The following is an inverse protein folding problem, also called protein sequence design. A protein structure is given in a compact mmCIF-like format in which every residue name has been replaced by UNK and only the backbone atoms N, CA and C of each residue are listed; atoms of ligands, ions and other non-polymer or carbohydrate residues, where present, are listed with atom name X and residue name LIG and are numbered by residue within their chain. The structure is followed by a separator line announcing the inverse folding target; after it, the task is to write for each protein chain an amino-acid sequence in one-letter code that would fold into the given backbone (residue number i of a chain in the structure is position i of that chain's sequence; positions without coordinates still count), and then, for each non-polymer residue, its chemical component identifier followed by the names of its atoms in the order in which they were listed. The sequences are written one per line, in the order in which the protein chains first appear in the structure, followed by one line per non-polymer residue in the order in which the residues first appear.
data_IF_265267191483
#
_entry.id   IF_265267191483
#
_cell.length_a   1.000
_cell.length_b   1.000
_cell.length_c   1.000
_cell.angle_alpha   90.00
_cell.angle_beta   90.00
_cell.angle_gamma   90.00
#
_symmetry.space_group_name_H-M   'P 1'
#
loop_
_entity.id
_entity.type
_entity.pdbx_description
1 polymer ?
#
# COMPACT_ATOMS: atom_id res chain seq x y z
N UNK A 1 10.29 -13.68 -16.63
CA UNK A 1 11.58 -13.32 -16.55
C UNK A 1 12.24 -14.49 -16.65
N UNK A 2 13.42 -14.14 -17.90
CA UNK A 2 14.61 -15.09 -18.51
C UNK A 2 15.08 -15.32 -16.93
N UNK A 3 15.42 -16.73 -16.42
CA UNK A 3 16.70 -16.79 -15.74
C UNK A 3 17.63 -17.20 -15.77
N UNK A 4 18.44 -16.02 -15.58
CA UNK A 4 19.93 -15.60 -15.55
C UNK A 4 20.57 -16.31 -14.73
N UNK A 5 22.07 -16.68 -15.16
CA UNK A 5 22.76 -17.14 -14.14
C UNK A 5 24.15 -16.05 -13.62
N UNK A 6 24.05 -15.98 -12.32
CA UNK A 6 25.87 -14.93 -12.43
C UNK A 6 26.78 -15.76 -11.17
N UNK A 7 28.48 -16.16 -11.67
CA UNK A 7 29.43 -16.35 -11.16
C UNK A 7 29.50 -15.36 -9.58
N UNK A 8 29.72 -15.88 -8.58
CA UNK A 8 30.43 -14.69 -7.48
C UNK A 8 31.52 -15.46 -7.08
N UNK A 9 32.63 -15.55 -7.31
CA UNK A 9 33.77 -16.48 -6.86
C UNK A 9 33.95 -17.80 -7.69
N UNK A 10 33.23 -18.70 -7.05
CA UNK A 10 32.99 -19.78 -7.11
C UNK A 10 31.74 -20.67 -6.87
N UNK A 11 30.77 -19.41 -7.06
CA UNK A 11 29.21 -19.91 -6.17
C UNK A 11 28.08 -19.20 -7.69
N UNK A 12 27.48 -20.19 -7.97
CA UNK A 12 26.40 -19.57 -8.96
C UNK A 12 25.00 -19.94 -8.45
N UNK A 13 24.71 -18.05 -8.90
CA UNK A 13 23.43 -17.94 -8.19
C UNK A 13 22.02 -17.60 -9.50
N UNK A 14 21.29 -17.64 -9.47
CA UNK A 14 20.21 -16.95 -9.93
C UNK A 14 20.13 -15.69 -9.58
N UNK A 15 20.18 -15.11 -11.24
CA UNK A 15 19.73 -13.62 -11.43
C UNK A 15 18.77 -13.46 -12.06
N UNK A 16 17.88 -12.21 -11.33
CA UNK A 16 16.68 -11.75 -11.79
C UNK A 16 16.60 -9.99 -12.02
N UNK A 17 16.85 -9.81 -13.54
CA UNK A 17 16.81 -8.67 -13.65
C UNK A 17 15.39 -7.87 -13.38
N UNK A 18 14.97 -6.75 -13.56
CA UNK A 18 14.06 -5.69 -13.39
C UNK A 18 14.20 -4.49 -13.37
N UNK A 19 13.60 -3.93 -13.98
CA UNK A 19 13.43 -2.08 -13.84
C UNK A 19 12.98 -1.94 -12.25
N UNK A 20 12.27 -2.17 -11.92
CA UNK A 20 11.79 -2.02 -10.44
C UNK A 20 11.72 -3.30 -9.63
N UNK A 21 12.27 -2.85 -8.40
CA UNK A 21 12.06 -4.24 -7.14
C UNK A 21 11.54 -3.84 -6.10
N UNK A 22 10.31 -4.15 -5.96
CA UNK A 22 9.22 -4.48 -4.67
C UNK A 22 9.79 -5.20 -3.85
N UNK A 23 10.47 -4.82 -2.25
CA UNK A 23 10.30 -6.11 -1.33
C UNK A 23 9.20 -5.88 0.11
N UNK A 24 8.84 -7.02 -0.07
CA UNK A 24 7.43 -7.16 0.97
C UNK A 24 5.63 -7.82 -0.39
N UNK A 25 5.16 -8.44 0.40
CA UNK A 25 3.79 -8.69 -0.27
C UNK A 25 2.62 -7.47 0.83
N UNK A 26 3.52 -7.24 1.15
CA UNK A 26 1.75 -5.96 2.52
C UNK A 26 0.88 -5.50 1.21
N UNK A 27 -0.01 -4.91 2.16
CA UNK A 27 -1.01 -4.15 1.29
C UNK A 27 -0.39 -2.73 0.29
N UNK A 28 0.44 -2.27 1.43
CA UNK A 28 1.54 -1.02 0.39
C UNK A 28 2.19 -1.64 -0.73
N UNK A 29 2.84 -2.62 -1.01
CA UNK A 29 3.56 -3.27 -1.60
C UNK A 29 2.68 -3.76 -3.18
N UNK A 30 1.71 -3.87 -2.48
CA UNK A 30 1.11 -5.00 -3.70
C UNK A 30 0.12 -3.51 -4.63
N UNK A 31 -0.16 -2.53 -3.86
CA UNK A 31 -0.68 -1.41 -3.99
C UNK A 31 0.43 -0.54 -5.16
N UNK A 32 1.83 -0.79 -4.71
CA UNK A 32 2.60 0.46 -5.60
C UNK A 32 2.63 -0.67 -6.89
N UNK A 33 2.80 -2.07 -6.74
CA UNK A 33 2.92 -2.30 -8.07
C UNK A 33 1.54 -2.37 -8.93
N UNK A 34 0.27 -2.02 -8.23
CA UNK A 34 -0.38 -1.72 -9.17
C UNK A 34 -0.46 -0.46 -10.05
N UNK A 35 -0.08 0.45 -9.42
CA UNK A 35 0.06 1.84 -9.43
C UNK A 35 1.14 2.21 -10.59
N UNK A 36 2.25 1.23 -10.36
CA UNK A 36 3.84 1.58 -11.28
C UNK A 36 2.98 0.67 -12.65
N UNK A 37 2.59 -0.45 -12.62
CA UNK A 37 1.66 -0.53 -13.92
C UNK A 37 0.97 0.07 -14.60
N UNK A 38 0.22 0.54 -14.27
CA UNK A 38 -1.20 1.60 -14.49
C UNK A 38 -0.36 2.91 -14.93
N UNK A 39 1.20 3.39 -14.36
CA UNK A 39 1.57 3.80 -14.96
C UNK A 39 2.95 4.10 -15.94
N UNK A 40 2.59 3.00 -15.98
CA UNK A 40 3.41 2.18 -17.75
C UNK A 40 4.83 1.59 -17.38
N UNK A 41 5.29 1.72 -15.88
CA UNK A 41 6.15 0.72 -15.63
C UNK A 41 6.18 -0.38 -15.55
N UNK A 42 6.10 -1.43 -16.70
CA UNK A 42 5.72 -2.82 -16.81
C UNK A 42 6.77 -3.77 -16.20
N UNK A 43 7.80 -3.81 -16.11
CA UNK A 43 8.52 -4.41 -15.71
C UNK A 43 9.46 -4.52 -14.22
N UNK A 44 8.19 -5.07 -13.60
CA UNK A 44 8.40 -4.64 -11.76
C UNK A 44 8.03 -6.41 -10.73
N UNK A 45 9.00 -6.08 -10.14
CA UNK A 45 8.82 -7.65 -9.62
C UNK A 45 8.90 -7.15 -8.38
N UNK A 46 7.96 -8.03 -8.07
CA UNK A 46 7.89 -8.32 -5.93
C UNK A 46 8.49 -9.67 -5.71
N UNK A 47 9.07 -9.15 -4.61
CA UNK A 47 9.77 -10.38 -3.72
C UNK A 47 9.43 -10.83 -2.00
N UNK A 48 9.19 -11.51 -1.59
CA UNK A 48 8.45 -11.70 -0.70
C UNK A 48 9.40 -12.76 0.04
N UNK A 49 9.43 -13.01 1.38
CA UNK A 49 9.53 -13.90 2.68
C UNK A 49 8.52 -14.87 2.50
N UNK A 50 7.16 -14.72 2.28
CA UNK A 50 6.28 -15.05 2.79
C UNK A 50 4.69 -14.72 2.49
N UNK A 51 4.10 -14.99 1.19
CA UNK A 51 3.18 -14.59 0.89
C UNK A 51 1.79 -14.31 1.56
N UNK A 52 1.22 -13.76 1.81
CA UNK A 52 0.13 -13.63 2.72
C UNK A 52 0.13 -13.59 4.27
N UNK A 53 1.81 -13.90 4.38
CA UNK A 53 2.47 -14.12 5.95
C UNK A 53 2.36 -12.54 6.91
N UNK A 54 2.11 -11.35 6.33
CA UNK A 54 2.46 -9.94 6.70
C UNK A 54 1.01 -9.48 7.63
N UNK A 55 1.13 -8.47 8.10
CA UNK A 55 -0.18 -7.86 9.16
C UNK A 55 -1.38 -7.33 8.25
N UNK A 56 -1.22 -7.15 6.74
CA UNK A 56 -2.31 -6.61 5.73
C UNK A 56 -3.22 -7.81 5.36
N UNK A 57 -2.91 -9.13 5.75
CA UNK A 57 -3.96 -10.18 5.08
C UNK A 57 -4.28 -10.95 6.74
N UNK A 58 -3.46 -11.05 7.09
CA UNK A 58 -3.76 -11.46 9.05
C UNK A 58 -4.52 -10.54 10.45
N UNK A 59 -4.30 -9.48 10.02
CA UNK A 59 -4.99 -8.42 10.87
C UNK A 59 -6.79 -8.43 10.76
N UNK A 60 -6.99 -8.16 12.14
CA UNK A 60 -8.31 -8.21 12.47
C UNK A 60 -8.85 -7.39 13.38
N UNK A 61 -9.79 -6.19 13.51
CA UNK A 61 -10.03 -5.65 14.65
C UNK A 61 -11.47 -5.61 14.51
N UNK A 62 -12.62 -5.12 15.50
CA UNK A 62 -13.90 -4.87 15.47
C UNK A 62 -14.17 -3.52 14.39
N UNK A 63 -13.10 -2.34 14.75
CA UNK A 63 -13.07 -1.56 13.74
C UNK A 63 -11.67 -0.81 13.54
N UNK A 64 -11.51 -2.15 12.55
CA UNK A 64 -10.43 -1.71 11.20
C UNK A 64 -10.55 -0.62 10.15
N UNK A 65 -9.81 0.71 11.00
CA UNK A 65 -10.39 1.76 9.68
C UNK A 65 -9.67 2.41 9.10
N UNK A 66 -9.96 2.87 8.13
CA UNK A 66 -9.73 3.33 7.06
C UNK A 66 -9.80 4.86 6.64
N UNK A 67 -8.88 5.36 6.92
CA UNK A 67 -9.04 7.54 7.08
C UNK A 67 -9.18 7.88 5.52
N UNK A 68 -10.38 8.43 5.68
CA UNK A 68 -11.08 9.40 3.82
C UNK A 68 -11.38 10.54 4.51
N UNK A 69 -11.07 11.81 3.47
CA UNK A 69 -12.12 12.98 3.45
C UNK A 69 -13.54 12.59 3.72
N UNK A 70 -14.39 13.01 5.18
CA UNK A 70 -15.79 13.22 4.92
C UNK A 70 -16.82 13.44 3.35
N UNK A 71 -17.21 12.40 2.71
CA UNK A 71 -17.57 12.39 1.66
C UNK A 71 -18.77 12.31 1.55
N UNK A 72 -19.47 12.40 2.65
CA UNK A 72 -21.22 12.50 3.16
C UNK A 72 -21.66 12.93 4.05
N UNK A 73 -22.43 13.45 3.70
CA UNK A 73 -23.11 14.33 5.25
C UNK A 73 -22.93 15.73 4.85
N UNK A 74 -23.09 16.78 5.98
CA UNK A 74 -23.41 18.30 5.87
C UNK A 74 -21.93 19.08 6.36
N UNK A 75 -21.07 17.71 6.90
CA UNK A 75 -19.73 18.59 7.88
C UNK A 75 -18.98 18.91 6.24
N UNK A 76 -18.33 19.89 6.68
CA UNK A 76 -17.07 20.47 5.93
C UNK A 76 -16.22 19.87 6.51
N UNK A 77 -15.41 19.34 5.22
CA UNK A 77 -13.73 18.81 5.47
C UNK A 77 -12.97 19.38 4.36
N UNK A 78 -11.75 19.39 4.70
CA UNK A 78 -10.81 19.38 3.53
C UNK A 78 -9.20 18.83 3.92
N UNK A 79 -8.72 18.19 2.87
CA UNK A 79 -7.25 18.08 2.99
C UNK A 79 -6.25 18.23 4.05
N UNK A 80 -6.33 19.89 4.40
CA UNK A 80 -5.70 20.27 5.16
C UNK A 80 -5.98 20.45 6.65
N UNK A 81 -7.14 19.81 7.19
CA UNK A 81 -8.43 19.58 8.43
C UNK A 81 -7.53 18.67 8.32
N UNK A 82 -7.42 17.72 7.72
CA UNK A 82 -7.23 16.10 7.86
C UNK A 82 -5.80 16.26 8.15
N UNK A 83 -4.79 16.56 7.36
CA UNK A 83 -3.42 16.63 7.75
C UNK A 83 -3.37 17.23 9.13
N UNK A 84 -4.09 18.45 9.09
CA UNK A 84 -3.95 18.80 10.70
C UNK A 84 -4.25 17.89 11.26
N UNK A 85 -4.99 17.04 11.42
CA UNK A 85 -5.61 16.13 12.48
C UNK A 85 -4.75 15.19 13.06
N UNK A 86 -4.29 14.60 11.99
CA UNK A 86 -3.11 14.03 11.75
C UNK A 86 -2.01 13.81 12.26
N UNK A 87 -1.75 15.18 12.02
CA UNK A 87 -0.49 15.97 12.73
C UNK A 87 -0.74 16.28 14.05
N UNK A 88 -1.36 16.72 14.72
CA UNK A 88 -1.98 17.06 15.89
C UNK A 88 -1.05 15.98 17.10
N UNK A 89 -0.79 14.69 16.78
CA UNK A 89 -0.47 13.63 17.44
C UNK A 89 1.00 13.82 17.88
N UNK A 90 1.39 14.37 17.26
CA UNK A 90 3.19 14.78 17.38
C UNK A 90 3.95 13.48 17.10
N UNK A 91 3.66 12.39 16.19
CA UNK A 91 4.18 11.00 15.90
C UNK A 91 4.24 11.07 14.69
N UNK A 92 3.82 12.02 13.66
CA UNK A 92 3.83 12.64 11.73
C UNK A 92 4.35 13.33 11.88
N UNK A 93 5.42 13.61 10.64
CA UNK A 93 5.32 14.93 9.69
C UNK A 93 4.38 15.66 9.51
N UNK A 94 4.48 16.77 9.25
CA UNK A 94 3.29 17.53 8.46
C UNK A 94 3.14 17.45 7.08
N UNK A 95 4.15 17.33 6.42
CA UNK A 95 4.23 17.24 5.33
C UNK A 95 3.57 15.46 4.74
N UNK A 96 4.15 14.62 5.32
CA UNK A 96 3.37 13.18 5.18
C UNK A 96 1.97 13.25 5.47
N UNK A 97 1.91 13.88 6.64
CA UNK A 97 0.17 14.03 7.41
C UNK A 97 -0.75 14.54 6.15
N UNK A 98 0.11 16.04 4.95
CA UNK A 98 -0.40 16.50 4.23
C UNK A 98 -0.61 14.91 2.51
N UNK A 99 0.66 14.73 2.89
CA UNK A 99 0.39 13.47 1.31
C UNK A 99 -0.30 12.38 1.65
N UNK A 100 -0.71 12.00 2.65
CA UNK A 100 -1.77 10.63 3.07
C UNK A 100 -3.09 11.56 3.43
N UNK A 101 -3.06 12.66 3.62
CA UNK A 101 -4.70 13.38 3.82
C UNK A 101 -5.14 13.83 2.21
N UNK A 102 -4.22 13.51 1.11
CA UNK A 102 -4.48 14.62 -0.07
C UNK A 102 -4.77 13.12 -1.09
N UNK A 103 -4.23 12.10 -0.84
CA UNK A 103 -3.64 10.60 -1.53
C UNK A 103 -4.55 9.84 -1.20
N UNK A 104 -5.58 9.39 -0.04
CA UNK A 104 -6.24 8.75 1.12
C UNK A 104 -7.70 8.86 -0.04
N UNK A 105 -8.09 9.70 -0.46
CA UNK A 105 -9.62 10.31 -0.82
C UNK A 105 -9.23 9.34 -2.60
N UNK A 106 -7.99 9.22 -3.47
CA UNK A 106 -7.92 8.59 -4.18
C UNK A 106 -7.84 7.47 -4.67
N UNK A 107 -7.20 6.76 -3.56
CA UNK A 107 -6.61 5.53 -2.87
C UNK A 107 -8.09 4.60 -2.50
N UNK A 108 -9.03 4.92 -1.28
CA UNK A 108 -10.25 5.00 -1.35
C UNK A 108 -10.77 4.66 -2.72
N UNK A 109 -11.20 5.47 -3.30
CA UNK A 109 -11.80 5.30 -4.58
C UNK A 109 -10.84 4.29 -5.52
N UNK A 110 -9.73 4.03 -5.27
CA UNK A 110 -9.11 2.50 -6.32
C UNK A 110 -9.39 1.38 -5.48
N UNK A 111 -9.41 1.57 -4.04
CA UNK A 111 -9.45 -0.10 -3.57
C UNK A 111 -11.55 -0.31 -3.46
N UNK A 112 -12.41 0.85 -4.18
CA UNK A 112 -13.48 0.84 -4.15
C UNK A 112 -14.06 -0.20 -5.81
N UNK A 113 -12.98 0.37 -6.29
CA UNK A 113 -13.19 -0.07 -8.11
C UNK A 113 -12.44 -1.70 -8.05
N UNK A 114 -11.41 -1.57 -7.29
CA UNK A 114 -11.27 -3.28 -6.95
C UNK A 114 -12.22 -3.60 -6.18
N UNK A 115 -13.12 -3.44 -5.55
CA UNK A 115 -14.93 -4.06 -5.06
C UNK A 115 -14.09 -4.79 -3.77
N UNK A 116 -13.29 -3.75 -3.21
CA UNK A 116 -13.28 -4.02 -1.21
C UNK A 116 -14.74 -2.94 -0.92
N UNK A 117 -15.81 -3.61 0.00
CA UNK A 117 -17.06 -3.40 -0.01
C UNK A 117 -17.12 -2.58 1.13
N UNK A 118 -16.46 -1.40 0.88
CA UNK A 118 -17.10 0.05 2.14
C UNK A 118 -18.58 0.12 1.87
N UNK A 119 -18.69 0.42 3.30
CA UNK A 119 -20.30 0.89 3.37
C UNK A 119 -20.44 1.82 2.77
N UNK A 120 -21.74 1.89 1.82
CA UNK A 120 -22.52 2.97 1.15
C UNK A 120 -23.64 3.34 1.25
N UNK A 121 -24.54 4.66 1.65
CA UNK A 121 -26.19 4.76 1.99
C UNK A 121 -26.95 4.20 0.49
N UNK A 122 -28.16 4.13 0.62
CA UNK A 122 -29.09 3.70 -0.18
C UNK A 122 -28.68 4.98 -1.60
N UNK A 123 -28.17 6.12 -1.60
CA UNK A 123 -27.88 6.85 -2.74
C UNK A 123 -26.59 7.03 -3.28
N UNK A 124 -25.53 5.79 -2.55
CA UNK A 124 -24.28 5.60 -2.81
C UNK A 124 -22.81 6.32 -2.51
N UNK A 125 -23.47 7.29 -1.17
CA UNK A 125 -22.72 8.08 -0.68
C UNK A 125 -21.83 7.23 0.29
N UNK A 126 -20.38 7.23 0.46
CA UNK A 126 -19.47 6.38 1.42
C UNK A 126 -19.83 7.29 2.98
N UNK A 127 -20.69 6.52 3.52
CA UNK A 127 -20.52 7.33 4.92
C UNK A 127 -19.01 6.39 5.81
N UNK A 128 -19.18 7.23 6.90
CA UNK A 128 -18.03 7.24 8.06
C UNK A 128 -18.34 7.34 8.90
N UNK A 129 -17.46 6.94 10.27
CA UNK A 129 -17.77 7.20 11.88
C UNK A 129 -17.00 7.96 11.96
N UNK A 130 -17.05 8.76 13.24
CA UNK A 130 -16.18 9.21 14.21
C UNK A 130 -15.32 8.50 15.38
N UNK A 131 -13.86 8.93 15.44
CA UNK A 131 -13.06 8.31 15.95
C UNK A 131 -12.89 9.22 17.15
N UNK A 132 -11.82 8.85 18.61
CA UNK A 132 -12.23 9.75 19.66
C UNK A 132 -11.19 11.03 19.26
N UNK A 133 -10.13 10.69 18.22
CA UNK A 133 -9.77 12.35 17.32
C UNK A 133 -9.61 12.68 16.45
N UNK A 134 -11.02 12.63 15.78
CA UNK A 134 -11.55 12.66 14.30
C UNK A 134 -12.87 12.64 14.52
N UNK A 135 -13.33 13.99 14.66
CA UNK A 135 -14.77 14.74 14.56
C UNK A 135 -15.58 14.15 13.41
N UNK A 136 -14.75 14.22 12.19
CA UNK A 136 -15.48 14.72 10.79
C UNK A 136 -15.86 13.62 10.29
N UNK A 137 -15.66 12.41 10.88
CA UNK A 137 -16.54 11.18 10.36
C UNK A 137 -15.75 10.36 8.71
N UNK A 138 -13.86 10.65 9.03
CA UNK A 138 -13.57 10.22 8.54
C UNK A 138 -13.15 8.65 8.27
N UNK A 139 -13.08 8.22 9.39
CA UNK A 139 -12.97 7.02 9.45
C UNK A 139 -14.39 5.73 8.52
N UNK A 140 -13.65 4.86 7.96
CA UNK A 140 -14.73 3.77 7.40
C UNK A 140 -14.11 2.46 7.27
N UNK A 141 -14.43 1.40 7.33
CA UNK A 141 -14.18 0.19 7.16
C UNK A 141 -15.73 -0.82 7.12
N UNK A 142 -14.71 -2.25 6.13
CA UNK A 142 -15.18 -3.18 5.38
C UNK A 142 -15.84 -4.26 5.92
N UNK A 143 -15.72 -3.83 7.99
CA UNK A 143 -15.74 -4.80 9.21
C UNK A 143 -14.77 -5.63 9.60
N UNK A 144 -14.29 -6.28 10.25
CA UNK A 144 -13.25 -6.94 11.41
C UNK A 144 -11.86 -7.36 10.38
N UNK A 145 -12.33 -7.05 9.25
CA UNK A 145 -11.39 -8.04 8.46
C UNK A 145 -10.83 -7.05 6.84
N UNK A 146 -11.20 -5.56 7.03
CA UNK A 146 -11.02 -4.59 6.10
C UNK A 146 -9.83 -4.43 5.26
N UNK A 147 -8.63 -4.56 6.24
CA UNK A 147 -7.37 -4.70 5.67
C UNK A 147 -6.66 -6.18 4.82
N UNK A 148 -7.35 -7.13 5.66
CA UNK A 148 -7.09 -8.48 4.96
C UNK A 148 -8.18 -8.48 3.16
N UNK A 149 -9.29 -7.81 3.22
CA UNK A 149 -10.03 -7.19 1.81
C UNK A 149 -9.64 -6.52 1.11
N UNK A 150 -9.54 -5.41 1.71
CA UNK A 150 -8.00 -4.44 0.70
C UNK A 150 -7.06 -5.48 0.22
N UNK A 151 -6.04 -6.52 1.16
CA UNK A 151 -5.24 -7.29 0.73
C UNK A 151 -5.24 -8.38 -0.25
N UNK A 152 -6.20 -8.36 -0.25
CA UNK A 152 -7.44 -9.72 -1.31
C UNK A 152 -7.19 -9.05 -2.64
N UNK A 153 -8.10 -7.90 -2.15
CA UNK A 153 -8.46 -7.44 -4.08
C UNK A 153 -7.11 -6.62 -4.76
N UNK A 154 -6.08 -6.00 -3.75
CA UNK A 154 -4.93 -5.72 -4.34
C UNK A 154 -4.07 -6.57 -4.91
N UNK A 155 -3.86 -8.30 -3.99
CA UNK A 155 -3.07 -9.50 -4.82
C UNK A 155 -3.83 -9.81 -5.93
N UNK A 156 -5.42 -10.11 -6.25
CA UNK A 156 -6.19 -10.61 -7.32
C UNK A 156 -5.68 -9.68 -8.36
N UNK A 157 -5.32 -7.98 -8.36
CA UNK A 157 -5.45 -7.19 -9.20
C UNK A 157 -4.02 -7.22 -9.67
N UNK A 158 -2.84 -7.20 -9.27
CA UNK A 158 -1.86 -7.85 -9.36
C UNK A 158 -1.33 -8.62 -10.25
N UNK A 159 -2.05 -9.87 -9.98
CA UNK A 159 -1.83 -10.89 -10.48
C UNK A 159 -2.58 -11.05 -11.64
N UNK A 160 -3.81 -10.18 -11.92
CA UNK A 160 -4.88 -9.43 -13.39
C UNK A 160 -3.83 -8.89 -14.69
N UNK A 161 -2.80 -8.17 -13.53
CA UNK A 161 -2.09 -6.92 -14.18
C UNK A 161 0.00 -7.89 -14.90
N UNK A 162 -0.42 -9.23 -14.05
CA UNK A 162 0.67 -9.84 -14.35
C UNK A 162 2.13 -9.80 -13.74
N UNK A 163 1.72 -8.84 -13.16
CA UNK A 163 3.17 -8.78 -12.02
C UNK A 163 4.21 -10.18 -11.66
N UNK A 164 4.96 -10.26 -11.87
CA UNK A 164 5.61 -11.38 -11.75
C UNK A 164 6.02 -11.52 -9.58
N UNK A 165 5.73 -12.49 -9.46
CA UNK A 165 6.14 -12.21 -7.80
C UNK A 165 6.68 -13.67 -6.91
N UNK A 166 7.92 -13.71 -6.81
CA UNK A 166 9.19 -14.54 -5.66
C UNK A 166 8.67 -14.94 -4.43
N UNK A 167 7.52 -15.70 -4.03
CA UNK A 167 7.27 -16.29 -2.93
C UNK A 167 8.11 -16.82 -2.33
N UNK A 168 8.88 -17.37 -1.10
CA UNK A 168 9.60 -17.86 0.02
C UNK A 168 10.91 -17.16 -0.40
N UNK A 169 11.01 -16.09 -0.73
CA UNK A 169 12.51 -15.58 -0.65
C UNK A 169 12.77 -14.39 0.14
N UNK A 170 13.49 -14.23 1.07
CA UNK A 170 14.05 -13.55 2.25
C UNK A 170 14.82 -12.61 1.47
N UNK A 171 14.86 -11.75 1.33
CA UNK A 171 15.50 -10.14 1.52
C UNK A 171 16.45 -10.06 2.24
N UNK A 172 17.68 -10.75 2.33
CA UNK A 172 18.92 -10.72 3.37
C UNK A 172 19.73 -9.10 3.46
N UNK A 173 20.06 -8.62 2.30
CA UNK A 173 20.75 -7.75 2.03
C UNK A 173 20.36 -6.65 1.10
N UNK A 174 20.79 -5.82 1.19
CA UNK A 174 20.94 -4.39 -0.22
C UNK A 174 22.70 -4.05 -0.89
N UNK A 175 22.43 -4.24 -1.95
CA UNK A 175 23.72 -3.73 -1.98
C UNK A 175 23.73 -1.87 -1.85
N UNK A 176 24.61 -1.45 -1.93
CA UNK A 176 25.19 -0.26 -1.78
C UNK A 176 26.29 0.03 -2.01
N UNK A 177 26.00 1.56 -2.90
CA UNK A 177 27.56 2.40 -3.09
C UNK A 177 27.17 3.63 -1.80
N UNK A 178 28.52 4.56 -1.63
CA UNK A 178 28.43 5.29 -1.52
C UNK A 178 28.26 6.31 -2.36
N UNK A 179 27.76 7.59 -2.45
CA UNK A 179 27.57 8.62 -2.93
C UNK A 179 28.40 9.99 -2.12
N UNK A 180 29.45 10.35 -2.08
CA UNK A 180 29.50 11.44 -1.30
C UNK A 180 29.36 11.05 0.20
N UNK A 181 28.27 12.28 0.97
CA UNK A 181 28.24 11.68 2.52
C UNK A 181 26.62 10.47 2.75
N UNK A 182 26.22 10.33 1.43
CA UNK A 182 24.87 9.24 1.15
C UNK A 182 25.18 8.05 0.49
N UNK A 183 24.46 7.17 0.80
CA UNK A 183 24.48 6.11 0.70
C UNK A 183 23.24 5.62 0.20
N UNK A 184 23.46 5.06 -1.02
CA UNK A 184 22.39 4.94 -2.40
C UNK A 184 22.22 3.34 -2.43
N UNK A 185 21.40 2.50 -2.19
CA UNK A 185 21.05 1.21 -3.12
C UNK A 185 21.17 1.03 -4.86
N UNK A 186 22.27 -0.50 -4.39
CA UNK A 186 22.58 0.01 -6.42
C UNK A 186 22.30 -1.43 -6.39
N UNK A 187 22.27 -1.85 -7.72
CA UNK A 187 21.71 -3.08 -8.59
C UNK A 187 21.12 -3.00 -9.75
#
# INVERSE_FOLDING_TARGET
MEKERITIEQWEFPLYRCHTLIVGSGAAALNCACHLVNFGVQDVLIVTAELGGGTSSQSGSDKQTYYKLSLAGEEKDSVYEMARTLFAGGAMHGDHALIEAALSPQEFFHLVELGVPFPHNAFGGYVGYKTDHDPKQRATSSGPWTSQQMYTKLLGQVRKLGVPLLDQHEVIFLLTEQEGEESRVVG
#
